data_IF_649311048452
#
_entry.id   IF_649311048452
#
_cell.length_a   1.000
_cell.length_b   1.000
_cell.length_c   1.000
_cell.angle_alpha   90.00
_cell.angle_beta   90.00
_cell.angle_gamma   90.00
#
_symmetry.space_group_name_H-M   'P 1'
#
loop_
_entity.id
_entity.type
_entity.pdbx_description
1 polymer ?
#
# COMPACT_ATOMS: atom_id res chain seq x y z
N UNK A 1 7.03 -4.87 12.50
CA UNK A 1 7.79 -3.63 11.98
C UNK A 1 9.02 -3.97 10.98
N UNK A 2 10.05 -4.62 11.72
CA UNK A 2 11.38 -4.58 11.17
C UNK A 2 11.65 -5.62 9.49
N UNK A 3 10.62 -6.17 9.63
CA UNK A 3 10.62 -7.08 8.54
C UNK A 3 9.75 -6.56 7.29
N UNK A 4 8.71 -5.81 7.65
CA UNK A 4 7.83 -4.95 6.27
C UNK A 4 8.94 -4.10 6.23
N UNK A 5 9.79 -3.46 6.98
CA UNK A 5 10.97 -2.23 6.57
C UNK A 5 11.58 -2.96 5.78
N UNK A 6 12.34 -4.33 5.88
CA UNK A 6 12.77 -5.36 5.02
C UNK A 6 12.69 -5.03 4.00
N UNK A 7 11.72 -6.01 3.96
CA UNK A 7 10.62 -6.39 2.38
C UNK A 7 10.30 -5.25 1.47
N UNK A 8 9.91 -3.48 2.31
CA UNK A 8 9.59 -2.61 1.23
C UNK A 8 11.23 -2.00 0.70
N UNK A 9 12.30 -2.03 1.63
CA UNK A 9 13.67 -1.70 0.94
C UNK A 9 13.93 -2.35 -0.15
N UNK A 10 13.63 -3.85 0.43
CA UNK A 10 14.48 -5.18 -1.14
C UNK A 10 13.51 -4.41 -2.42
N UNK A 11 12.21 -4.18 -2.23
CA UNK A 11 11.16 -4.12 -3.63
C UNK A 11 12.03 -2.59 -3.75
N UNK A 12 12.63 -1.43 -2.93
CA UNK A 12 12.76 -0.40 -3.90
C UNK A 12 14.13 -0.16 -4.36
N UNK A 13 14.88 -1.40 -3.62
CA UNK A 13 15.98 -2.06 -4.74
C UNK A 13 15.78 -2.92 -5.95
N UNK A 14 14.90 -3.87 -5.84
CA UNK A 14 14.13 -3.57 -7.16
C UNK A 14 14.22 -3.15 -8.09
N UNK A 15 13.16 -2.15 -7.69
CA UNK A 15 12.64 -0.94 -8.45
C UNK A 15 14.02 0.01 -8.96
N UNK A 16 14.72 0.12 -8.52
CA UNK A 16 16.34 0.90 -8.75
C UNK A 16 16.90 -0.49 -9.88
N UNK A 17 16.96 -1.71 -9.45
CA UNK A 17 17.32 -2.24 -10.51
C UNK A 17 17.14 -2.36 -11.97
N UNK A 18 15.59 -1.92 -12.23
CA UNK A 18 14.35 -1.93 -13.39
C UNK A 18 15.09 -0.77 -14.55
N UNK A 19 16.29 -0.14 -14.28
CA UNK A 19 17.05 0.70 -15.51
C UNK A 19 15.94 1.81 -15.22
N UNK A 20 15.44 2.11 -14.37
CA UNK A 20 14.70 4.04 -14.52
C UNK A 20 13.20 3.40 -15.05
N UNK A 21 12.90 1.92 -15.36
CA UNK A 21 11.08 2.03 -15.75
C UNK A 21 10.37 2.10 -14.40
N UNK A 22 9.34 2.58 -14.93
CA UNK A 22 8.59 2.95 -13.94
C UNK A 22 7.55 2.05 -13.34
N UNK A 23 7.41 1.22 -13.57
CA UNK A 23 6.94 -0.60 -13.21
C UNK A 23 8.12 -1.26 -12.94
N UNK A 24 7.64 -2.30 -11.96
CA UNK A 24 8.24 -3.83 -11.82
C UNK A 24 8.27 -4.17 -13.16
N UNK A 25 7.06 -4.35 -14.21
CA UNK A 25 6.90 -4.72 -15.40
C UNK A 25 8.01 -4.33 -16.47
N UNK A 26 8.47 -2.45 -16.36
CA UNK A 26 9.13 -2.30 -16.84
C UNK A 26 8.72 -1.04 -17.60
N UNK A 27 8.07 -1.05 -18.82
CA UNK A 27 7.37 0.31 -19.23
C UNK A 27 5.57 0.40 -18.61
N UNK A 28 5.28 -0.54 -18.50
CA UNK A 28 3.95 -1.08 -18.17
C UNK A 28 4.06 -1.83 -16.74
N UNK A 29 2.60 -1.76 -15.99
CA UNK A 29 2.73 -2.73 -14.75
C UNK A 29 2.41 -4.21 -15.38
N UNK A 30 3.46 -4.71 -14.60
CA UNK A 30 3.23 -6.66 -14.27
C UNK A 30 2.94 -6.66 -14.02
N UNK A 31 3.06 -8.10 -13.28
CA UNK A 31 2.59 -8.87 -12.09
C UNK A 31 2.80 -8.31 -10.30
N UNK A 32 4.22 -8.03 -10.36
CA UNK A 32 4.58 -7.16 -8.73
C UNK A 32 3.71 -6.03 -8.82
N UNK A 33 3.73 -5.44 -9.63
CA UNK A 33 2.61 -4.28 -9.66
C UNK A 33 1.01 -3.97 -9.93
N UNK A 34 0.86 -5.29 -10.10
CA UNK A 34 -0.71 -5.52 -10.08
C UNK A 34 -0.64 -6.10 -8.22
N UNK A 35 -0.21 -7.21 -8.21
CA UNK A 35 -0.14 -7.55 -6.81
C UNK A 35 -0.20 -6.52 -5.77
N UNK A 36 1.32 -5.86 -5.72
CA UNK A 36 1.71 -4.75 -4.73
C UNK A 36 0.69 -3.49 -4.64
N UNK A 37 0.06 -3.17 -6.21
CA UNK A 37 -0.74 -2.04 -6.15
C UNK A 37 -2.29 -2.28 -5.43
N UNK A 38 -2.86 -3.74 -5.46
CA UNK A 38 -4.36 -4.12 -4.89
C UNK A 38 -3.97 -3.59 -3.42
N UNK A 39 -2.55 -3.39 -2.38
CA UNK A 39 -2.67 -3.37 -1.07
C UNK A 39 -2.29 -1.95 -1.01
N UNK A 40 -2.54 -0.36 -1.89
CA UNK A 40 -2.31 0.31 -1.86
C UNK A 40 -3.00 1.10 -0.78
N UNK A 41 -4.67 1.09 -0.70
CA UNK A 41 -5.61 1.25 -0.40
C UNK A 41 -5.42 1.52 0.95
N UNK A 42 -5.53 -0.10 0.93
CA UNK A 42 -5.18 -0.29 2.98
C UNK A 42 -3.93 0.47 3.35
N UNK A 43 -2.94 -0.04 2.76
CA UNK A 43 -1.38 1.04 3.69
C UNK A 43 -1.82 2.46 3.20
N UNK A 44 -2.53 3.12 2.66
CA UNK A 44 -3.30 4.46 2.88
C UNK A 44 -4.08 4.90 4.33
N UNK A 45 -4.71 3.73 4.09
CA UNK A 45 -5.53 4.42 5.37
C UNK A 45 -4.71 3.17 6.76
N UNK A 46 -4.06 2.68 6.80
CA UNK A 46 -3.28 2.32 8.01
C UNK A 46 -2.45 3.31 8.50
N UNK A 47 -1.83 4.16 7.54
CA UNK A 47 -1.47 4.95 7.68
C UNK A 47 -1.97 6.24 7.85
N UNK A 48 -2.91 6.66 7.88
CA UNK A 48 -4.15 7.81 7.92
C UNK A 48 -4.46 7.05 9.50
N UNK A 49 -5.12 5.88 10.19
CA UNK A 49 -5.04 5.19 11.41
C UNK A 49 -4.11 5.88 12.51
N UNK A 50 -2.56 5.37 11.66
CA UNK A 50 -1.64 4.97 12.70
C UNK A 50 -0.58 6.07 12.58
N UNK A 51 -0.01 6.50 11.96
CA UNK A 51 0.77 8.22 11.31
C UNK A 51 1.80 7.69 11.00
N UNK A 52 1.69 6.17 10.54
CA UNK A 52 2.98 5.59 10.22
C UNK A 52 3.15 5.08 8.71
N UNK A 53 4.37 5.89 8.11
CA UNK A 53 4.33 5.81 6.56
C UNK A 53 4.78 4.32 6.48
N UNK A 54 4.42 3.46 5.59
CA UNK A 54 5.14 2.17 5.00
C UNK A 54 5.65 2.58 3.89
N UNK A 55 5.15 3.39 2.75
CA UNK A 55 5.81 4.22 1.65
C UNK A 55 6.13 5.32 1.81
N UNK A 56 8.08 5.68 2.46
CA UNK A 56 7.65 6.77 3.01
C UNK A 56 9.05 7.27 1.92
N UNK A 57 8.54 8.56 1.44
CA UNK A 57 9.15 8.96 0.09
C UNK A 57 10.98 9.43 0.89
N UNK A 58 11.16 9.54 1.89
CA UNK A 58 12.27 9.66 2.74
C UNK A 58 13.47 8.40 2.80
N UNK A 59 12.55 7.17 3.01
CA UNK A 59 13.48 6.29 2.98
C UNK A 59 13.58 5.11 1.63
N UNK A 60 12.29 5.44 0.67
CA UNK A 60 11.70 4.40 -0.88
C UNK A 60 11.43 5.52 -1.64
N UNK A 61 11.90 6.57 -2.12
CA UNK A 61 11.40 7.18 -3.00
C UNK A 61 10.92 6.63 -4.35
N UNK A 62 11.59 5.51 -4.70
CA UNK A 62 11.15 5.12 -6.32
C UNK A 62 9.49 4.36 -5.73
N UNK A 63 9.44 3.99 -4.83
CA UNK A 63 8.39 3.08 -4.18
C UNK A 63 7.37 4.07 -3.95
N UNK A 64 7.39 5.33 -3.67
CA UNK A 64 6.59 6.30 -2.93
C UNK A 64 6.18 7.29 -4.55
N UNK A 65 6.94 7.43 -5.76
CA UNK A 65 6.33 7.83 -7.08
C UNK A 65 5.46 6.34 -7.51
N UNK A 66 6.02 5.45 -7.77
CA UNK A 66 5.71 4.54 -8.15
C UNK A 66 4.05 4.08 -7.69
N UNK A 67 3.73 4.23 -6.48
CA UNK A 67 2.41 4.61 -5.89
C UNK A 67 1.77 5.12 -6.04
N UNK A 68 2.31 6.61 -6.44
CA UNK A 68 1.06 7.52 -6.94
C UNK A 68 0.71 7.19 -8.33
N UNK A 69 2.00 6.46 -9.74
CA UNK A 69 2.11 6.49 -10.76
C UNK A 69 0.57 5.08 -10.86
N UNK A 70 0.28 4.24 -9.86
CA UNK A 70 0.26 3.47 -9.97
C UNK A 70 -1.21 3.91 -9.79
N UNK A 71 -1.78 4.36 -8.96
CA UNK A 71 -2.63 5.12 -8.13
C UNK A 71 -3.80 5.87 -9.64
N UNK A 72 -2.59 6.76 -10.25
CA UNK A 72 -3.14 7.22 -11.51
C UNK A 72 -3.44 6.50 -12.76
N UNK A 73 -3.20 5.16 -12.90
CA UNK A 73 -3.86 4.49 -13.60
C UNK A 73 -5.49 4.06 -13.81
N UNK A 74 -5.66 4.32 -15.01
CA UNK A 74 -7.53 4.55 -15.49
C UNK A 74 -8.07 2.89 -14.52
N UNK A 75 -7.13 2.07 -14.77
CA UNK A 75 -7.72 0.55 -14.04
C UNK A 75 -7.52 0.72 -13.03
N UNK A 76 -6.59 0.95 -12.25
CA UNK A 76 -6.65 1.55 -10.51
C UNK A 76 -7.80 2.39 -10.13
N UNK A 77 -7.99 3.32 -11.02
CA UNK A 77 -9.15 4.01 -10.19
C UNK A 77 -10.21 3.62 -10.24
N UNK A 78 -10.78 2.97 -11.89
CA UNK A 78 -11.90 2.14 -11.96
C UNK A 78 -12.15 1.07 -10.31
N UNK A 79 -11.25 0.46 -10.18
CA UNK A 79 -11.11 -0.58 -9.41
C UNK A 79 -10.92 -0.75 -8.13
N UNK A 80 -10.06 0.24 -7.79
CA UNK A 80 -9.70 0.29 -5.71
C UNK A 80 -10.54 1.13 -5.16
N UNK A 81 -10.41 0.74 -4.33
CA UNK A 81 -11.41 1.46 -3.09
C UNK A 81 -11.40 3.06 -3.12
N UNK A 82 -11.89 4.11 -2.51
CA UNK A 82 -11.70 4.92 -1.75
C UNK A 82 -10.55 4.90 -0.50
N UNK A 83 -9.63 5.37 -0.50
CA UNK A 83 -9.15 5.75 1.06
C UNK A 83 -10.07 5.49 2.11
N UNK A 84 -10.67 6.27 2.11
CA UNK A 84 -11.58 6.88 2.94
C UNK A 84 -12.37 5.44 3.48
N UNK A 85 -13.71 4.49 2.44
CA UNK A 85 -13.73 3.69 2.75
C UNK A 85 -13.27 2.34 3.40
N UNK A 86 -11.93 2.69 2.79
CA UNK A 86 -11.19 1.45 3.69
C UNK A 86 -10.80 1.72 5.35
N UNK A 87 -10.67 3.05 5.56
CA UNK A 87 -10.33 3.43 6.54
C UNK A 87 -11.97 2.95 7.67
N UNK A 88 -13.30 3.39 7.02
CA UNK A 88 -14.26 3.10 7.73
C UNK A 88 -14.29 1.77 7.46
N UNK A 89 -14.06 1.26 6.91
CA UNK A 89 -14.04 -0.83 7.24
C UNK A 89 -13.19 -1.23 8.32
N UNK A 90 -11.98 -0.67 7.92
CA UNK A 90 -11.16 -0.90 9.12
C UNK A 90 -11.54 -0.90 10.85
N UNK A 91 -11.88 0.16 10.69
CA UNK A 91 -12.66 0.90 11.41
C UNK A 91 -13.52 0.36 12.42
N UNK A 92 -14.84 0.00 11.82
CA UNK A 92 -15.70 -0.94 11.87
C UNK A 92 -15.11 -2.55 12.17
N UNK A 93 -14.22 -2.79 11.55
CA UNK A 93 -14.03 -4.39 11.91
C UNK A 93 -13.28 -4.13 13.37
N UNK A 94 -12.30 -3.31 13.71
CA UNK A 94 -11.69 -2.89 14.74
C UNK A 94 -12.43 -2.98 15.85
N UNK A 95 -13.79 -1.67 15.80
CA UNK A 95 -15.00 -1.70 16.67
C UNK A 95 -15.89 -3.40 17.12
N UNK A 96 -15.78 -3.75 16.02
CA UNK A 96 -16.76 -5.90 15.83
C UNK A 96 -15.89 -6.00 17.24
N UNK A 97 -14.10 -6.60 16.37
CA UNK A 97 -13.33 -7.47 17.61
C UNK A 97 -13.46 -6.82 18.88
N UNK A 98 -13.16 -5.49 19.12
CA UNK A 98 -13.62 -5.17 20.73
C UNK A 98 -14.74 -5.26 20.61
N UNK A 99 -15.93 -5.86 20.22
CA UNK A 99 -17.32 -6.02 21.08
C UNK A 99 -17.40 -7.72 21.32
N UNK A 100 -16.62 -8.27 20.18
CA UNK A 100 -16.64 -9.64 20.50
C UNK A 100 -16.04 -10.06 21.36
N UNK A 101 -14.76 -9.48 22.02
CA UNK A 101 -13.89 -9.70 22.66
C UNK A 101 -14.72 -9.52 24.52
N UNK A 102 -15.60 -8.40 24.32
CA UNK A 102 -15.83 -8.20 25.67
C UNK A 102 -17.37 -8.61 25.84
N UNK A 103 -17.51 -9.59 24.76
CA UNK A 103 -18.77 -10.50 25.03
C UNK A 103 -18.75 -11.76 25.04
N UNK A 104 -17.09 -12.15 25.43
CA UNK A 104 -16.92 -13.26 26.09
C UNK A 104 -15.71 -13.20 27.15
N UNK A 105 -16.18 -12.02 28.02
CA UNK A 105 -15.86 -12.12 29.54
C UNK A 105 -17.31 -11.88 30.07
#
# INVERSE_FOLDING_TARGET
MARMAAAVGALEGALAAAEGKPFFGGDAPGLVDVTLGSVIPRTRANEALTGTRVLDAARTPLLAAWAERFGELDAARKVLPAVGDVVEYLETRLRRSNVVIARKQ
#
